data_IF_305759430553
#
_entry.id   IF_305759430553
#
_cell.length_a   1.000
_cell.length_b   1.000
_cell.length_c   1.000
_cell.angle_alpha   90.00
_cell.angle_beta   90.00
_cell.angle_gamma   90.00
#
_symmetry.space_group_name_H-M   'P 1'
#
loop_
_entity.id
_entity.type
_entity.pdbx_description
1 polymer ?
#
# COMPACT_ATOMS: atom_id res chain seq x y z
N UNK A 1 -21.75 1.66 -19.21
CA UNK A 1 -22.53 2.72 -18.31
C UNK A 1 -23.01 2.19 -17.22
N UNK A 2 -22.39 2.49 -16.21
CA UNK A 2 -23.12 2.25 -14.78
C UNK A 2 -23.86 3.53 -14.15
N UNK A 3 -25.22 2.68 -14.48
CA UNK A 3 -26.30 3.84 -13.67
C UNK A 3 -26.31 3.68 -12.44
N UNK A 4 -26.34 4.84 -11.40
CA UNK A 4 -26.70 5.23 -9.93
C UNK A 4 -27.79 5.26 -9.52
N UNK A 5 -28.98 5.46 -10.90
CA UNK A 5 -30.17 5.85 -10.92
C UNK A 5 -31.91 4.72 -10.10
N UNK A 6 -30.43 3.42 -10.46
CA UNK A 6 -31.63 2.11 -10.45
C UNK A 6 -32.02 2.18 -8.98
N UNK A 7 -33.09 1.73 -8.39
CA UNK A 7 -33.83 1.14 -6.96
C UNK A 7 -33.67 -0.07 -6.81
N UNK A 8 -33.71 -0.60 -4.97
CA UNK A 8 -34.21 -1.85 -4.75
C UNK A 8 -35.01 -1.57 -3.97
N UNK A 9 -35.89 -2.07 -3.59
CA UNK A 9 -36.91 -2.00 -2.69
C UNK A 9 -37.33 -3.25 -2.03
N UNK A 10 -36.95 -3.34 -0.65
CA UNK A 10 -37.36 -4.50 0.21
C UNK A 10 -39.15 -4.35 1.04
N UNK A 11 -39.88 -5.51 0.40
CA UNK A 11 -41.10 -4.94 1.31
C UNK A 11 -41.33 -6.69 2.32
N UNK A 12 -42.18 -6.32 3.00
CA UNK A 12 -42.56 -7.59 3.81
C UNK A 12 -44.44 -7.31 3.72
N UNK A 13 -44.97 -8.63 2.83
CA UNK A 13 -46.17 -9.08 2.84
C UNK A 13 -46.96 -9.60 3.74
N UNK A 14 -47.85 -9.22 4.62
CA UNK A 14 -48.27 -9.88 5.49
C UNK A 14 -49.47 -9.24 5.76
N UNK A 15 -50.83 -10.50 5.94
CA UNK A 15 -51.87 -10.07 6.08
C UNK A 15 -52.67 -9.29 5.11
N UNK A 16 -52.13 -9.60 4.01
CA UNK A 16 -52.29 -8.83 2.29
C UNK A 16 -52.09 -7.42 2.64
N UNK A 17 -51.24 -7.04 3.34
CA UNK A 17 -50.70 -5.34 3.22
C UNK A 17 -49.16 -5.53 3.04
N UNK A 18 -48.36 -4.76 2.16
CA UNK A 18 -47.34 -4.40 2.06
C UNK A 18 -46.63 -3.49 2.90
N UNK A 19 -45.80 -3.84 3.87
CA UNK A 19 -44.77 -3.15 4.58
C UNK A 19 -43.28 -2.90 4.46
N UNK A 20 -43.04 -1.10 3.56
CA UNK A 20 -41.60 -1.03 3.19
C UNK A 20 -40.63 -1.31 4.23
N UNK A 21 -40.00 -2.00 4.11
CA UNK A 21 -38.63 -2.54 4.93
C UNK A 21 -37.33 -1.97 4.59
N UNK A 22 -37.31 -1.40 3.13
CA UNK A 22 -35.56 -1.00 2.86
C UNK A 22 -35.93 -0.20 1.61
N UNK A 23 -35.13 0.88 1.04
CA UNK A 23 -35.12 1.77 0.09
C UNK A 23 -33.46 1.65 -0.47
N UNK A 24 -33.17 1.27 -1.44
CA UNK A 24 -31.91 1.46 -1.86
C UNK A 24 -31.65 1.83 -2.85
N UNK A 25 -30.99 3.08 -3.14
CA UNK A 25 -30.49 4.07 -4.14
C UNK A 25 -28.72 4.22 -4.34
N UNK A 26 -28.42 4.78 -5.83
CA UNK A 26 -26.91 4.27 -6.25
C UNK A 26 -26.38 3.00 -6.06
N UNK A 27 -27.10 2.05 -6.37
CA UNK A 27 -26.67 0.67 -6.54
C UNK A 27 -25.11 0.47 -7.38
N UNK A 28 -24.79 1.42 -8.11
CA UNK A 28 -23.89 1.23 -8.92
C UNK A 28 -22.30 0.93 -7.88
N UNK A 29 -21.33 0.52 -8.97
CA UNK A 29 -20.32 -0.12 -8.18
C UNK A 29 -19.99 -1.90 -7.76
N UNK A 30 -19.15 -1.83 -6.82
CA UNK A 30 -19.16 -3.31 -6.57
C UNK A 30 -20.13 -4.07 -5.63
N UNK A 31 -20.41 -5.26 -5.10
CA UNK A 31 -21.03 -6.09 -4.65
C UNK A 31 -21.32 -5.01 -2.89
N UNK A 32 -22.38 -4.92 -2.41
CA UNK A 32 -22.88 -4.47 -1.43
C UNK A 32 -23.65 -5.31 -0.57
N UNK A 33 -23.29 -5.56 0.63
CA UNK A 33 -23.85 -6.35 1.39
C UNK A 33 -24.98 -5.63 2.13
N UNK A 34 -26.26 -6.18 2.53
CA UNK A 34 -27.22 -5.30 3.66
C UNK A 34 -27.64 -6.33 4.21
N UNK A 35 -28.14 -6.45 5.67
CA UNK A 35 -28.52 -6.78 6.47
C UNK A 35 -29.67 -6.39 7.41
N UNK A 36 -31.63 -6.96 6.81
CA UNK A 36 -32.37 -6.24 7.76
C UNK A 36 -33.25 -6.83 8.61
N UNK A 37 -33.44 -6.44 9.77
CA UNK A 37 -34.56 -7.17 10.75
C UNK A 37 -35.42 -6.77 10.13
N UNK A 38 -36.27 -8.46 10.17
CA UNK A 38 -37.34 -8.69 9.89
C UNK A 38 -38.44 -9.26 10.71
N UNK A 39 -39.95 -8.40 11.30
CA UNK A 39 -40.23 -9.16 12.35
C UNK A 39 -42.13 -8.77 12.09
N UNK A 40 -42.69 -10.03 12.17
CA UNK A 40 -44.41 -10.43 11.86
C UNK A 40 -45.07 -11.39 13.00
N UNK A 41 -46.23 -10.44 13.02
CA UNK A 41 -46.27 -11.33 14.23
C UNK A 41 -47.43 -12.40 13.17
N UNK A 42 -47.79 -12.55 11.84
CA UNK A 42 -48.06 -13.22 10.90
C UNK A 42 -47.13 -14.00 10.16
N UNK A 43 -48.04 -14.57 9.51
CA UNK A 43 -47.20 -15.07 8.15
C UNK A 43 -46.83 -14.17 7.23
N UNK A 44 -45.78 -14.11 6.48
CA UNK A 44 -45.39 -13.10 5.27
C UNK A 44 -44.85 -13.36 4.45
N UNK A 45 -44.48 -12.79 3.47
CA UNK A 45 -43.87 -12.97 2.52
C UNK A 45 -42.78 -11.42 2.14
N UNK A 46 -41.01 -12.04 1.69
CA UNK A 46 -40.31 -10.96 1.19
C UNK A 46 -40.37 -10.35 -0.29
N UNK A 47 -40.58 -9.28 -0.25
CA UNK A 47 -40.92 -9.25 -1.88
C UNK A 47 -39.72 -8.17 -2.23
N UNK A 48 -38.98 -8.62 -3.67
CA UNK A 48 -37.94 -7.55 -3.83
C UNK A 48 -38.44 -6.74 -5.07
N UNK A 49 -38.39 -5.35 -4.76
CA UNK A 49 -39.03 -4.54 -5.40
C UNK A 49 -37.67 -3.93 -7.12
N UNK A 50 -37.37 -4.20 -7.66
CA UNK A 50 -36.16 -3.97 -8.54
C UNK A 50 -36.75 -2.69 -9.84
N UNK A 51 -36.69 -1.51 -9.32
CA UNK A 51 -36.96 -0.56 -10.09
C UNK A 51 -35.52 -0.30 -10.86
N UNK A 52 -36.21 -0.11 -12.18
CA UNK A 52 -34.69 -0.22 -13.45
C UNK A 52 -34.67 1.38 -13.63
N UNK A 53 -33.32 1.92 -13.58
CA UNK A 53 -32.87 3.10 -13.79
C UNK A 53 -32.95 3.23 -15.54
N UNK A 54 -31.78 4.35 -15.64
CA UNK A 54 -31.77 4.13 -16.95
C UNK A 54 -31.04 3.75 -17.57
N UNK A 55 -29.91 3.24 -17.13
CA UNK A 55 -28.64 2.41 -17.91
C UNK A 55 -28.48 0.99 -16.56
N UNK A 56 -27.77 0.19 -17.05
CA UNK A 56 -27.37 -0.93 -15.69
C UNK A 56 -28.18 -1.74 -15.91
N UNK A 57 -28.28 -2.77 -14.19
CA UNK A 57 -29.21 -3.76 -14.13
C UNK A 57 -28.66 -3.80 -13.08
N UNK A 58 -29.58 -4.61 -11.79
CA UNK A 58 -29.64 -4.56 -10.51
C UNK A 58 -29.73 -6.19 -10.22
N UNK A 59 -28.33 -6.55 -9.37
CA UNK A 59 -28.51 -8.21 -9.34
C UNK A 59 -28.22 -8.30 -8.44
N UNK A 60 -28.83 -9.54 -7.26
CA UNK A 60 -28.86 -9.82 -6.00
C UNK A 60 -28.08 -11.38 -6.15
N UNK A 61 -27.67 -11.52 -5.17
CA UNK A 61 -26.96 -13.24 -4.60
C UNK A 61 -26.74 -13.28 -3.17
N UNK A 62 -26.76 -14.82 -2.86
CA UNK A 62 -26.25 -14.84 -1.34
C UNK A 62 -27.17 -14.77 -0.47
N UNK A 63 -28.42 -14.91 -0.79
CA UNK A 63 -29.50 -14.55 -0.09
C UNK A 63 -30.01 -15.14 1.31
N UNK A 64 -29.72 -14.87 2.53
CA UNK A 64 -29.62 -15.23 3.22
C UNK A 64 -31.06 -15.14 4.27
N UNK A 65 -31.71 -16.24 5.22
CA UNK A 65 -32.74 -15.56 5.99
C UNK A 65 -32.03 -16.35 7.74
N UNK A 66 -31.96 -15.94 8.95
CA UNK A 66 -31.69 -16.28 9.66
C UNK A 66 -32.65 -15.84 11.02
N UNK A 67 -33.25 -16.95 11.48
CA UNK A 67 -34.33 -16.71 12.63
C UNK A 67 -33.80 -16.17 14.30
N UNK A 68 -34.02 -15.06 14.73
CA UNK A 68 -33.53 -15.24 16.14
C UNK A 68 -32.25 -14.41 16.43
N UNK A 69 -31.51 -13.92 15.21
CA UNK A 69 -30.90 -12.93 15.13
C UNK A 69 -31.08 -11.57 14.58
N UNK A 70 -30.32 -10.59 15.63
CA UNK A 70 -30.44 -9.25 15.19
C UNK A 70 -28.99 -8.36 14.51
N UNK A 71 -29.61 -8.13 13.20
CA UNK A 71 -28.62 -7.45 12.02
C UNK A 71 -27.93 -6.46 12.63
N UNK A 72 -28.72 -5.83 13.77
CA UNK A 72 -27.47 -4.61 14.46
C UNK A 72 -26.56 -5.19 15.50
N UNK A 73 -26.67 -6.50 16.03
CA UNK A 73 -25.85 -7.31 16.12
C UNK A 73 -24.54 -7.70 15.03
N UNK A 74 -24.19 -6.98 14.93
CA UNK A 74 -22.65 -7.64 14.12
C UNK A 74 -22.12 -8.65 15.07
N UNK A 75 -21.91 -10.31 14.89
CA UNK A 75 -21.41 -10.98 15.37
C UNK A 75 -20.11 -10.48 15.62
N UNK A 76 -19.09 -10.93 16.49
CA UNK A 76 -17.64 -10.74 16.27
C UNK A 76 -16.87 -10.55 15.16
N UNK A 77 -16.75 -10.18 13.85
CA UNK A 77 -16.83 -10.32 12.71
C UNK A 77 -17.04 -9.46 12.14
N UNK A 78 -16.98 -8.39 12.81
CA UNK A 78 -16.73 -6.75 12.46
C UNK A 78 -16.11 -5.83 13.67
N UNK A 79 -14.83 -6.54 14.17
CA UNK A 79 -14.10 -6.44 15.37
C UNK A 79 -12.82 -6.66 14.81
N UNK A 80 -12.44 -6.53 13.06
CA UNK A 80 -11.42 -6.83 13.06
C UNK A 80 -10.98 -5.27 12.80
N UNK A 81 -10.43 -4.75 13.69
CA UNK A 81 -9.04 -3.46 14.23
C UNK A 81 -9.15 -2.68 13.18
N UNK A 82 -9.73 -0.98 12.89
CA UNK A 82 -8.95 0.11 13.49
C UNK A 82 -7.24 -0.46 13.51
N UNK A 83 -6.79 -1.35 13.25
CA UNK A 83 -5.27 -1.46 13.59
C UNK A 83 -4.66 -0.02 12.70
N UNK A 84 -4.47 1.05 14.08
CA UNK A 84 -3.50 1.79 13.59
C UNK A 84 -2.57 1.42 13.34
N UNK A 85 -1.75 1.85 12.19
CA UNK A 85 -0.66 0.98 11.85
C UNK A 85 0.66 1.81 12.18
N UNK A 86 0.18 2.57 13.02
CA UNK A 86 1.11 3.64 13.84
C UNK A 86 2.54 2.95 14.85
N UNK A 87 1.90 1.44 14.69
CA UNK A 87 3.37 0.58 15.13
C UNK A 87 4.31 0.22 14.73
N UNK A 88 3.61 -0.08 13.40
CA UNK A 88 5.16 -0.36 12.43
C UNK A 88 5.47 1.09 11.61
N UNK A 89 5.02 1.80 11.59
CA UNK A 89 5.66 3.38 11.34
C UNK A 89 6.81 3.70 12.52
N UNK A 90 5.98 4.08 13.89
CA UNK A 90 6.40 4.55 14.98
C UNK A 90 8.60 3.43 14.76
N UNK A 91 7.63 2.07 14.79
CA UNK A 91 9.37 1.29 14.78
C UNK A 91 10.07 1.81 13.43
N UNK A 92 9.79 1.91 12.61
CA UNK A 92 10.95 1.99 11.04
C UNK A 92 11.58 3.53 11.52
N UNK A 93 11.12 4.35 11.98
CA UNK A 93 11.62 5.68 12.20
C UNK A 93 11.91 5.79 12.66
N UNK A 94 11.93 4.71 14.07
CA UNK A 94 13.13 4.70 15.32
C UNK A 94 14.51 4.35 14.56
N UNK A 95 14.63 2.83 13.67
CA UNK A 95 15.42 2.19 13.27
C UNK A 95 16.59 3.21 12.01
N UNK A 96 15.88 4.12 11.68
CA UNK A 96 16.23 5.00 10.52
C UNK A 96 17.29 6.20 11.17
N UNK A 97 16.82 6.32 12.49
CA UNK A 97 17.37 7.49 13.01
C UNK A 97 18.13 6.82 13.84
N UNK A 98 18.70 5.97 14.25
CA UNK A 98 19.54 5.17 14.72
C UNK A 98 20.72 4.94 13.92
N UNK A 99 20.47 4.22 12.48
CA UNK A 99 21.12 3.98 11.33
C UNK A 99 21.68 5.18 10.72
N UNK A 100 20.96 6.24 10.37
CA UNK A 100 21.72 7.51 10.67
C UNK A 100 22.31 7.96 11.33
N UNK A 101 22.52 8.17 12.92
CA UNK A 101 23.33 8.44 14.17
C UNK A 101 24.53 7.63 13.87
N UNK A 102 24.36 6.47 13.68
CA UNK A 102 25.53 5.10 13.55
C UNK A 102 26.51 5.84 12.46
N UNK A 103 26.10 6.38 11.34
CA UNK A 103 26.48 6.28 10.07
C UNK A 103 27.37 7.88 10.49
N UNK A 104 26.71 8.68 11.24
CA UNK A 104 27.55 9.95 11.54
C UNK A 104 28.45 9.84 12.38
N UNK A 105 28.23 9.32 13.47
CA UNK A 105 29.50 8.98 14.15
C UNK A 105 30.67 8.07 13.36
N UNK A 106 30.48 7.11 12.65
CA UNK A 106 31.55 6.28 11.92
C UNK A 106 32.22 7.34 11.05
N UNK A 107 30.91 8.65 10.76
CA UNK A 107 32.19 9.28 9.48
C UNK A 107 32.76 10.10 10.23
N UNK A 108 32.54 11.36 11.44
CA UNK A 108 33.30 11.82 12.40
C UNK A 108 34.44 11.34 12.79
N UNK A 109 34.16 9.88 13.54
CA UNK A 109 35.00 9.09 13.55
C UNK A 109 36.21 8.64 12.74
N UNK A 110 36.34 8.14 11.77
CA UNK A 110 36.43 8.65 10.28
C UNK A 110 37.50 9.31 10.28
N UNK A 111 37.06 11.13 10.24
CA UNK A 111 37.49 11.89 9.49
C UNK A 111 38.37 12.27 10.67
N UNK A 112 37.97 12.37 12.17
CA UNK A 112 38.46 12.62 13.41
C UNK A 112 40.13 11.17 13.56
N UNK A 113 40.13 10.60 12.87
CA UNK A 113 41.11 9.24 13.34
C UNK A 113 42.02 9.24 11.68
N UNK A 114 41.36 9.98 10.67
CA UNK A 114 42.27 9.81 9.76
C UNK A 114 43.74 10.81 10.56
N UNK A 115 45.00 10.12 10.15
CA UNK A 115 46.07 11.02 10.67
C UNK A 115 46.52 11.70 9.16
N UNK A 116 46.54 13.29 9.30
CA UNK A 116 47.40 14.15 8.71
C UNK A 116 48.36 13.60 8.13
N UNK A 117 48.12 12.56 6.66
CA UNK A 117 49.98 12.53 5.96
C UNK A 117 50.30 13.91 6.20
N UNK A 118 51.53 13.80 7.02
CA UNK A 118 52.60 14.85 6.81
C UNK A 118 52.95 14.98 5.42
N UNK A 119 52.75 16.22 4.78
CA UNK A 119 53.97 16.79 3.65
C UNK A 119 54.22 18.05 4.20
N UNK A 120 55.44 18.28 5.08
CA UNK A 120 56.21 18.85 4.63
C UNK A 120 57.25 19.69 3.26
N UNK A 121 56.80 21.37 3.15
CA UNK A 121 57.15 21.62 1.90
C UNK A 121 58.53 21.53 1.28
N UNK A 122 58.64 21.60 0.58
CA UNK A 122 59.33 22.57 -0.47
C UNK A 122 59.10 23.18 -1.97
N UNK A 123 58.69 24.21 -1.95
CA UNK A 123 58.64 24.84 -3.74
C UNK A 123 59.09 24.32 -4.83
N UNK A 124 58.33 23.80 -5.60
CA UNK A 124 58.54 24.66 -7.11
C UNK A 124 56.80 24.00 -7.52
N UNK A 125 56.37 24.84 -8.30
CA UNK A 125 55.24 25.03 -9.17
C UNK A 125 54.90 23.84 -10.13
N UNK A 126 53.86 23.28 -9.94
CA UNK A 126 53.37 22.38 -10.95
C UNK A 126 52.17 21.34 -10.70
N UNK A 127 50.81 21.30 -11.07
CA UNK A 127 50.04 20.56 -11.00
C UNK A 127 50.31 18.94 -10.95
N UNK A 128 50.52 17.93 -9.86
CA UNK A 128 50.68 16.32 -10.95
C UNK A 128 49.18 15.50 -10.22
N UNK A 129 48.87 15.11 -11.08
CA UNK A 129 47.90 14.08 -10.59
C UNK A 129 48.37 13.02 -12.15
N UNK A 130 49.68 12.03 -11.41
CA UNK A 130 49.87 10.68 -11.76
C UNK A 130 48.84 9.52 -11.52
N UNK A 131 48.30 9.05 -11.84
CA UNK A 131 47.59 7.95 -11.67
C UNK A 131 48.32 6.41 -12.07
N UNK A 132 48.74 5.55 -11.69
CA UNK A 132 49.05 4.38 -11.89
C UNK A 132 50.21 3.83 -12.89
N UNK A 133 51.45 3.46 -12.38
CA UNK A 133 52.40 2.91 -13.09
C UNK A 133 52.07 1.52 -13.72
N UNK A 134 51.60 0.82 -15.03
CA UNK A 134 51.89 -0.58 -15.37
C UNK A 134 53.52 -0.87 -15.26
N UNK A 135 54.26 -1.81 -14.26
CA UNK A 135 55.33 -2.19 -14.28
C UNK A 135 55.41 -3.34 -15.62
N UNK A 136 56.56 -3.46 -15.95
CA UNK A 136 57.26 -4.77 -17.00
C UNK A 136 57.15 -4.96 -18.34
N UNK A 137 57.87 -4.13 -18.74
CA UNK A 137 58.89 -5.44 -19.91
C UNK A 137 60.14 -4.50 -20.04
N UNK A 138 61.16 -5.99 -19.85
CA UNK A 138 62.70 -5.20 -20.36
C UNK A 138 62.82 -5.81 -21.54
N UNK A 139 63.58 -4.96 -22.68
CA UNK A 139 64.25 -5.34 -23.53
C UNK A 139 64.99 -4.94 -24.25
N UNK A 140 66.48 -5.38 -24.11
CA UNK A 140 67.33 -4.64 -24.69
C UNK A 140 67.50 -3.84 -26.21
N UNK A 141 68.34 -3.21 -27.11
CA UNK A 141 69.51 -3.42 -27.73
C UNK A 141 69.94 -2.02 -28.37
N UNK A 142 71.05 -1.84 -28.73
CA UNK A 142 71.49 -0.63 -29.13
C UNK A 142 72.09 -0.78 -30.95
N UNK A 143 71.51 0.29 -31.03
CA UNK A 143 72.22 1.06 -32.44
C UNK A 143 72.66 0.20 -33.49
N UNK A 144 72.42 0.60 -34.77
CA UNK A 144 72.97 1.02 -35.99
C UNK A 144 73.33 -0.13 -37.34
N UNK A 145 73.22 0.82 -38.40
CA UNK A 145 73.56 0.60 -39.84
C UNK A 145 75.19 0.05 -39.80
N UNK A 146 75.12 -0.18 -40.82
CA UNK A 146 76.24 -0.09 -42.30
C UNK A 146 76.03 -1.31 -42.83
N UNK A 147 75.66 -0.93 -44.27
CA UNK A 147 76.05 -0.78 -45.45
C UNK A 147 77.02 -1.96 -46.50
N UNK A 148 76.45 -2.77 -47.75
CA UNK A 148 77.14 -3.59 -47.91
C UNK A 148 77.34 -5.04 -47.46
#
# INVERSE_FOLDING_TARGET
PHSSDGQLKVWKLSGGFLHQLLVLSQLGGPWKRFDINITSSEEYQIVFEGIKGTSGVVALDDIEYVIGSDCSKKGPESASNQQNDAGGIAAAVIVVLLLIGLLVFLLVFYLRTKPRAQTETDSTVGFSNKAYESDHTHSSQVRAQDVE
#
